data_IF_807625236615
#
_entry.id   IF_807625236615
#
_cell.length_a   1.000
_cell.length_b   1.000
_cell.length_c   1.000
_cell.angle_alpha   90.00
_cell.angle_beta   90.00
_cell.angle_gamma   90.00
#
_symmetry.space_group_name_H-M   'P 1'
#
loop_
_entity.id
_entity.type
_entity.pdbx_description
1 polymer ?
#
# COMPACT_ATOMS: atom_id res chain seq x y z
N UNK A 1 -31.87 -49.26 -2.47
CA UNK A 1 -30.88 -48.92 -3.18
C UNK A 1 -31.11 -47.33 -4.02
N UNK A 2 -32.15 -47.19 -4.69
CA UNK A 2 -32.34 -45.27 -4.97
C UNK A 2 -31.83 -44.41 -4.19
N UNK A 3 -32.41 -44.60 -2.56
CA UNK A 3 -32.38 -43.49 -1.76
C UNK A 3 -31.01 -43.12 -1.41
N UNK A 4 -29.82 -44.01 -1.22
CA UNK A 4 -28.56 -44.09 -1.25
C UNK A 4 -27.54 -43.18 -2.39
N UNK A 5 -28.44 -43.52 -3.88
CA UNK A 5 -27.85 -43.16 -4.81
C UNK A 5 -28.14 -41.70 -4.80
N UNK A 6 -29.33 -41.64 -4.56
CA UNK A 6 -30.15 -39.76 -4.37
C UNK A 6 -28.85 -39.09 -3.24
N UNK A 7 -28.91 -39.43 -2.09
CA UNK A 7 -27.96 -39.06 -1.08
C UNK A 7 -26.11 -39.38 -1.47
N UNK A 8 -25.86 -40.10 -2.23
CA UNK A 8 -24.34 -40.19 -3.26
C UNK A 8 -23.91 -39.00 -3.52
N UNK A 9 -25.05 -38.82 -4.91
CA UNK A 9 -25.56 -37.78 -5.47
C UNK A 9 -25.32 -36.50 -5.32
N UNK A 10 -26.04 -35.93 -4.15
CA UNK A 10 -26.15 -34.98 -3.28
C UNK A 10 -24.82 -34.44 -2.65
N UNK A 11 -23.94 -35.31 -1.90
CA UNK A 11 -22.70 -35.35 -1.01
C UNK A 11 -21.90 -34.70 -2.39
N UNK A 12 -21.85 -35.94 -3.37
CA UNK A 12 -20.50 -35.36 -4.66
C UNK A 12 -20.85 -33.80 -5.62
N UNK A 13 -22.33 -33.17 -5.41
CA UNK A 13 -22.68 -31.68 -5.81
C UNK A 13 -21.84 -30.89 -4.73
N UNK A 14 -22.18 -30.98 -3.44
CA UNK A 14 -21.99 -30.34 -2.37
C UNK A 14 -20.46 -30.14 -2.38
N UNK A 15 -19.67 -31.28 -2.46
CA UNK A 15 -18.11 -31.65 -2.59
C UNK A 15 -17.61 -30.74 -3.49
N UNK A 16 -17.96 -30.67 -4.97
CA UNK A 16 -17.50 -30.12 -5.97
C UNK A 16 -18.24 -28.60 -5.82
N UNK A 17 -19.43 -28.23 -5.05
CA UNK A 17 -19.32 -26.45 -4.76
C UNK A 17 -18.40 -26.34 -3.92
N UNK A 18 -17.67 -26.84 -2.85
CA UNK A 18 -16.87 -26.51 -1.82
C UNK A 18 -15.33 -26.12 -2.27
N UNK A 19 -15.54 -27.23 -3.58
CA UNK A 19 -13.93 -27.00 -3.93
C UNK A 19 -14.06 -25.87 -4.64
N UNK A 20 -15.08 -25.77 -5.44
CA UNK A 20 -14.97 -24.61 -6.41
C UNK A 20 -15.08 -23.04 -5.83
N UNK A 21 -15.70 -22.63 -4.63
CA UNK A 21 -15.78 -22.22 -3.86
C UNK A 21 -14.39 -21.54 -3.22
N UNK A 22 -13.65 -22.70 -2.50
CA UNK A 22 -12.38 -22.53 -2.34
C UNK A 22 -11.77 -22.03 -3.16
N UNK A 23 -11.55 -22.57 -4.56
CA UNK A 23 -10.52 -22.43 -5.56
C UNK A 23 -10.96 -20.70 -5.70
N UNK A 24 -12.34 -20.39 -5.71
CA UNK A 24 -12.07 -18.99 -5.91
C UNK A 24 -12.09 -18.35 -5.02
N UNK A 25 -12.07 -18.67 -3.76
CA UNK A 25 -11.15 -17.75 -2.59
C UNK A 25 -9.65 -17.51 -2.38
N UNK A 26 -8.76 -18.88 -2.95
CA UNK A 26 -7.52 -18.95 -2.88
C UNK A 26 -7.20 -17.91 -4.13
N UNK A 27 -7.60 -17.99 -5.39
CA UNK A 27 -7.79 -16.87 -7.00
C UNK A 27 -7.64 -15.34 -6.24
N UNK A 28 -8.95 -15.06 -5.33
CA UNK A 28 -8.90 -13.67 -4.66
C UNK A 28 -7.95 -13.22 -3.82
N UNK A 29 -7.76 -14.25 -2.83
CA UNK A 29 -6.37 -14.20 -1.95
C UNK A 29 -5.21 -13.67 -2.77
N UNK A 30 -4.74 -14.62 -3.55
CA UNK A 30 -3.66 -14.21 -4.28
C UNK A 30 -4.03 -12.94 -5.22
N UNK A 31 -4.76 -12.81 -5.84
CA UNK A 31 -4.76 -11.24 -6.20
C UNK A 31 -4.27 -10.01 -5.66
N UNK A 32 -5.19 -10.28 -3.79
CA UNK A 32 -4.50 -8.86 -3.12
C UNK A 32 -3.04 -9.13 -2.38
N UNK A 33 -2.68 -10.43 -2.60
CA UNK A 33 -0.90 -10.41 -2.16
C UNK A 33 -0.37 -9.96 -3.35
N UNK A 34 -0.56 -10.10 -4.91
CA UNK A 34 0.05 -9.88 -5.70
C UNK A 34 -0.18 -8.11 -6.37
N UNK A 35 -1.33 -7.80 -5.74
CA UNK A 35 -1.38 -6.14 -5.21
C UNK A 35 -0.41 -5.43 -4.01
N UNK A 36 -0.34 -6.45 -3.46
CA UNK A 36 0.41 -5.76 -2.18
C UNK A 36 2.00 -5.81 -3.01
N UNK A 37 2.30 -6.98 -3.24
CA UNK A 37 3.78 -6.97 -3.88
C UNK A 37 3.77 -5.69 -4.87
N UNK A 38 3.29 -5.31 -5.60
CA UNK A 38 2.80 -4.05 -6.39
C UNK A 38 3.38 -3.08 -5.95
N UNK A 39 2.50 -2.81 -4.41
CA UNK A 39 2.93 -1.19 -3.61
C UNK A 39 4.29 -1.97 -2.79
N UNK A 40 4.82 -2.66 -2.29
CA UNK A 40 6.21 -3.01 -2.03
C UNK A 40 7.47 -3.04 -2.97
N UNK A 41 6.67 -2.69 -4.51
CA UNK A 41 7.71 -2.47 -5.28
C UNK A 41 8.30 -0.81 -5.33
N UNK A 42 7.10 -0.13 -5.69
CA UNK A 42 6.87 1.07 -5.41
C UNK A 42 7.53 2.10 -4.33
N UNK A 43 7.49 1.11 -2.81
CA UNK A 43 7.74 1.59 -1.73
C UNK A 43 8.93 1.47 -1.75
N UNK A 44 9.67 0.29 -2.09
CA UNK A 44 11.36 -0.03 -2.00
C UNK A 44 11.30 1.35 -2.90
N UNK A 45 11.49 1.46 -4.53
CA UNK A 45 12.07 2.45 -4.98
C UNK A 45 11.77 3.73 -4.40
N UNK A 46 10.84 4.13 -3.94
CA UNK A 46 10.96 5.33 -3.13
C UNK A 46 12.05 5.50 -1.53
N UNK A 47 12.24 4.49 -1.18
CA UNK A 47 13.21 4.22 -0.25
C UNK A 47 14.87 4.46 -0.86
N UNK A 48 14.92 4.09 -1.72
CA UNK A 48 16.04 3.81 -2.41
C UNK A 48 16.65 5.24 -3.06
N UNK A 49 15.67 6.37 -3.55
CA UNK A 49 15.33 7.83 -3.90
C UNK A 49 15.85 8.06 -2.91
N UNK A 50 15.78 7.89 -1.75
CA UNK A 50 15.41 9.21 -0.75
C UNK A 50 17.44 9.54 -0.13
N UNK A 51 17.74 8.40 0.42
CA UNK A 51 19.39 8.61 0.64
C UNK A 51 20.14 9.87 -1.03
N UNK A 52 20.15 9.92 -1.95
CA UNK A 52 20.39 10.94 -2.58
C UNK A 52 19.95 12.20 -3.21
N UNK A 53 18.58 12.26 -2.61
CA UNK A 53 18.04 12.98 -1.90
C UNK A 53 18.66 14.23 -0.91
N UNK A 54 18.48 13.49 0.10
CA UNK A 54 19.09 14.22 1.58
C UNK A 54 20.26 14.50 1.39
N UNK A 55 21.78 13.52 0.58
CA UNK A 55 22.60 14.00 0.41
C UNK A 55 22.85 15.50 -0.50
N UNK A 56 21.83 15.15 -1.67
CA UNK A 56 21.70 16.54 -2.30
C UNK A 56 21.43 17.58 -1.57
N UNK A 57 20.69 17.86 -0.91
CA UNK A 57 20.13 18.89 -0.08
C UNK A 57 21.07 19.25 0.97
N UNK A 58 21.88 18.36 1.47
CA UNK A 58 22.68 18.80 2.42
C UNK A 58 24.23 19.61 2.12
N UNK A 59 24.61 18.98 0.56
CA UNK A 59 25.23 19.93 0.12
C UNK A 59 25.23 21.27 -0.08
N UNK A 60 23.84 22.08 0.04
CA UNK A 60 23.37 23.33 0.27
C UNK A 60 22.97 23.82 1.43
N UNK A 61 22.07 23.10 1.89
CA UNK A 61 21.59 23.31 3.28
C UNK A 61 22.58 22.46 4.76
N UNK A 62 23.45 22.59 4.80
CA UNK A 62 24.23 21.67 5.76
C UNK A 62 23.37 22.00 7.42
N UNK A 63 22.81 22.84 7.54
CA UNK A 63 22.98 23.61 9.08
C UNK A 63 21.21 22.95 9.40
N UNK A 64 20.36 22.52 8.89
CA UNK A 64 19.08 21.72 8.77
C UNK A 64 19.31 20.39 9.32
N UNK A 65 20.10 20.22 10.32
CA UNK A 65 20.30 18.57 10.86
C UNK A 65 18.96 17.83 11.15
N UNK A 66 17.76 18.73 12.05
CA UNK A 66 16.74 18.19 12.36
C UNK A 66 15.84 17.53 11.09
N UNK A 67 16.05 17.90 10.27
CA UNK A 67 14.69 17.70 9.34
C UNK A 67 15.43 16.60 8.12
N UNK A 68 16.59 16.62 8.20
CA UNK A 68 17.57 15.61 7.61
C UNK A 68 17.38 14.40 8.56
N UNK A 69 17.47 14.03 9.93
CA UNK A 69 17.35 13.03 10.78
C UNK A 69 15.71 12.43 10.74
N UNK A 70 14.71 13.75 10.82
CA UNK A 70 13.45 13.32 10.61
C UNK A 70 12.86 12.55 9.32
N UNK A 71 13.52 12.91 7.83
CA UNK A 71 13.50 11.56 6.84
C UNK A 71 13.89 10.73 6.73
N UNK A 72 15.13 10.86 7.32
CA UNK A 72 15.94 9.18 7.65
C UNK A 72 15.53 8.19 9.10
N UNK A 73 14.81 8.83 10.05
CA UNK A 73 14.50 8.21 10.73
C UNK A 73 12.82 7.58 10.78
N UNK A 74 12.00 8.50 9.23
CA UNK A 74 10.88 8.31 9.16
C UNK A 74 10.94 7.10 7.84
N UNK A 75 11.89 6.98 7.24
CA UNK A 75 12.49 6.24 6.19
C UNK A 75 12.54 4.84 6.97
N UNK A 76 13.17 4.83 7.48
CA UNK A 76 13.93 3.53 8.56
C UNK A 76 12.75 2.82 9.46
N UNK A 77 11.60 3.69 9.98
CA UNK A 77 10.52 2.91 10.28
C UNK A 77 9.34 2.66 9.28
N UNK A 78 9.64 3.05 8.39
CA UNK A 78 8.48 2.37 7.15
C UNK A 78 9.50 1.32 6.41
N UNK A 79 10.34 1.28 6.58
CA UNK A 79 11.49 -0.12 6.18
C UNK A 79 11.39 -1.24 7.21
N UNK A 80 10.67 -0.75 8.32
CA UNK A 80 10.69 -1.77 9.35
C UNK A 80 9.47 -2.40 9.90
N UNK A 81 8.30 -1.43 8.85
CA UNK A 81 7.14 -2.30 9.34
C UNK A 81 6.53 -3.32 9.02
N UNK A 82 6.05 -4.18 9.89
CA UNK A 82 5.39 -5.68 9.43
C UNK A 82 4.34 -5.91 8.86
N UNK A 83 3.08 -5.04 9.25
CA UNK A 83 2.18 -4.94 8.56
C UNK A 83 1.46 -3.97 7.89
N UNK A 84 0.38 -4.29 6.91
CA UNK A 84 -0.60 -3.15 6.25
C UNK A 84 -0.57 -1.75 6.97
N UNK A 85 -1.31 -1.90 8.10
CA UNK A 85 -1.46 -0.60 9.04
C UNK A 85 -0.65 0.40 9.41
N UNK A 86 0.90 -0.29 9.93
CA UNK A 86 2.04 0.03 10.30
C UNK A 86 2.66 0.77 9.34
N UNK A 87 2.52 -0.10 7.68
CA UNK A 87 2.93 0.69 6.90
C UNK A 87 2.36 1.76 6.24
N UNK A 88 1.39 1.89 6.80
CA UNK A 88 0.25 3.22 5.73
C UNK A 88 0.35 4.15 6.78
N UNK A 89 1.10 3.54 8.37
CA UNK A 89 1.00 4.88 9.22
C UNK A 89 2.13 5.15 9.03
N UNK A 90 3.39 4.80 8.85
CA UNK A 90 5.05 4.76 8.57
C UNK A 90 5.49 5.96 6.92
N UNK A 91 4.90 5.39 6.05
CA UNK A 91 4.67 5.87 4.83
C UNK A 91 3.73 7.45 5.21
N UNK A 92 2.68 7.66 5.99
CA UNK A 92 1.83 8.94 6.77
C UNK A 92 3.42 9.85 6.75
N UNK A 93 3.84 9.30 8.37
CA UNK A 93 5.30 9.90 8.39
C UNK A 93 6.21 10.43 7.52
N UNK A 94 6.30 9.78 6.94
CA UNK A 94 7.45 9.72 6.02
C UNK A 94 7.27 10.90 4.43
N UNK A 95 5.79 10.81 4.09
CA UNK A 95 5.18 11.78 3.65
C UNK A 95 5.47 13.30 4.01
N UNK A 96 5.09 13.11 5.39
CA UNK A 96 5.12 14.49 5.82
C UNK A 96 6.50 15.26 5.70
N UNK A 97 7.41 14.55 6.09
CA UNK A 97 8.93 14.85 6.65
C UNK A 97 9.46 15.01 4.92
N UNK A 98 9.53 14.24 4.25
CA UNK A 98 9.15 14.70 2.69
C UNK A 98 9.16 16.24 2.37
N UNK A 99 7.90 16.61 2.28
CA UNK A 99 7.17 17.55 2.32
C UNK A 99 8.13 18.51 3.12
N UNK A 100 8.69 18.30 4.33
CA UNK A 100 9.53 19.77 5.10
C UNK A 100 10.79 19.65 4.52
N UNK A 101 11.47 18.78 3.48
CA UNK A 101 12.40 18.59 3.22
C UNK A 101 12.50 19.88 1.94
N UNK A 102 11.33 19.42 1.05
CA UNK A 102 11.03 20.19 0.05
C UNK A 102 10.84 21.29 0.19
N UNK A 103 9.94 21.62 1.29
CA UNK A 103 9.79 23.33 1.62
C UNK A 103 11.17 23.75 2.13
N UNK A 104 11.71 22.94 2.72
CA UNK A 104 13.18 23.70 2.78
C UNK A 104 13.94 23.89 1.67
N UNK A 105 14.01 22.87 0.86
CA UNK A 105 14.62 23.35 -0.30
C UNK A 105 14.04 24.59 -1.20
N UNK A 106 13.15 25.29 -0.91
CA UNK A 106 12.26 26.37 -1.62
C UNK A 106 13.25 27.48 -0.94
N UNK A 107 13.83 27.86 0.03
CA UNK A 107 14.58 28.59 1.00
C UNK A 107 16.09 28.88 0.48
N UNK A 108 16.03 27.70 -0.23
CA UNK A 108 18.13 27.46 -1.37
C UNK A 108 17.77 27.99 -2.82
N UNK A 109 18.18 28.98 -3.64
CA UNK A 109 17.29 29.16 -5.13
C UNK A 109 18.50 28.38 -5.97
N UNK A 110 19.36 28.23 -5.21
CA UNK A 110 20.52 27.43 -5.85
C UNK A 110 20.30 25.74 -5.72
N UNK A 111 20.03 25.47 -5.27
CA UNK A 111 19.48 23.89 -5.22
C UNK A 111 17.87 24.02 -5.97
N UNK A 112 17.49 24.70 -5.54
CA UNK A 112 16.19 24.44 -6.29
C UNK A 112 16.47 24.70 -8.35
N UNK A 113 17.45 25.40 -8.62
CA UNK A 113 18.03 25.32 -9.66
C UNK A 113 18.69 23.92 -9.93
N UNK A 114 19.37 23.21 -8.95
CA UNK A 114 19.88 22.29 -9.24
C UNK A 114 19.85 20.79 -9.86
N UNK A 115 20.04 20.51 -11.75
CA UNK A 115 19.65 19.66 -12.17
C UNK A 115 19.39 17.93 -11.54
N UNK A 116 20.45 17.66 -10.43
CA UNK A 116 19.80 16.43 -10.01
C UNK A 116 19.08 16.50 -8.49
N UNK A 117 18.67 17.66 -8.00
CA UNK A 117 17.13 18.11 -7.69
C UNK A 117 16.30 18.12 -8.29
N UNK A 118 16.10 18.92 -9.08
CA UNK A 118 14.93 18.66 -9.91
C UNK A 118 15.01 17.05 -10.69
N UNK A 119 15.65 16.50 -11.03
CA UNK A 119 15.25 14.30 -12.23
C UNK A 119 15.23 14.12 -10.62
N UNK A 120 15.67 14.46 -8.86
CA UNK A 120 14.92 13.58 -7.79
C UNK A 120 14.43 13.80 -7.55
N UNK A 121 13.80 15.17 -7.30
CA UNK A 121 12.10 15.68 -7.17
C UNK A 121 11.06 14.95 -8.29
N UNK A 122 11.37 14.89 -9.45
CA UNK A 122 10.09 14.13 -10.68
C UNK A 122 10.33 12.98 -10.11
N UNK A 123 11.30 12.04 -10.20
CA UNK A 123 11.63 10.90 -9.83
C UNK A 123 10.78 10.09 -8.62
N UNK A 124 10.70 11.01 -7.37
CA UNK A 124 9.91 10.83 -6.51
C UNK A 124 8.41 11.24 -6.65
N UNK A 125 8.19 12.60 -7.43
CA UNK A 125 6.78 12.70 -7.96
C UNK A 125 6.54 11.35 -8.58
N UNK A 126 6.87 10.87 -9.86
CA UNK A 126 6.71 10.05 -10.51
C UNK A 126 5.94 8.44 -9.75
N UNK A 127 7.24 8.53 -8.67
CA UNK A 127 7.28 7.15 -7.71
C UNK A 127 5.63 7.56 -6.67
N UNK A 128 5.59 8.43 -6.08
CA UNK A 128 4.28 8.53 -5.09
C UNK A 128 3.23 8.73 -6.01
N UNK A 129 2.81 9.07 -7.48
CA UNK A 129 1.53 8.59 -7.92
C UNK A 129 1.12 6.99 -8.36
N UNK A 130 2.90 6.40 -8.96
CA UNK A 130 2.54 4.86 -8.77
C UNK A 130 2.18 4.23 -7.70
N UNK A 131 2.57 4.88 -6.18
CA UNK A 131 2.07 4.30 -4.81
C UNK A 131 0.35 4.38 -4.99
N UNK A 132 0.36 5.64 -5.22
CA UNK A 132 -1.27 6.48 -5.19
C UNK A 132 -1.72 5.09 -5.50
N UNK A 133 -1.73 4.72 -7.28
CA UNK A 133 -2.27 3.55 -8.06
C UNK A 133 -1.96 2.52 -7.74
N UNK A 134 -0.92 1.84 -6.95
CA UNK A 134 -0.83 0.55 -6.40
C UNK A 134 -1.54 0.58 -5.08
N UNK A 135 -1.68 1.66 -4.24
CA UNK A 135 -2.49 1.49 -2.89
C UNK A 135 -4.36 1.14 -3.46
N UNK A 136 -4.53 1.68 -4.57
CA UNK A 136 -5.70 1.66 -5.27
C UNK A 136 -6.30 -0.15 -5.39
N UNK A 137 -5.11 0.24 -6.33
CA UNK A 137 -5.51 -1.44 -6.77
C UNK A 137 -5.32 -2.70 -5.41
N UNK A 138 -4.53 -2.31 -4.81
CA UNK A 138 -4.49 -3.25 -3.72
C UNK A 138 -5.71 -3.24 -2.69
N UNK A 139 -6.47 -2.11 -2.80
CA UNK A 139 -8.00 -1.88 -1.30
C UNK A 139 -9.07 -2.20 -2.50
N UNK A 140 -9.04 -2.09 -3.81
CA UNK A 140 -9.69 -2.58 -4.34
C UNK A 140 -9.89 -4.11 -4.61
N UNK A 141 -8.91 -4.36 -4.81
CA UNK A 141 -8.37 -6.27 -4.63
C UNK A 141 -8.73 -6.60 -2.86
N UNK A 142 -8.88 -6.20 -2.21
CA UNK A 142 -9.13 -6.19 -0.86
C UNK A 142 -10.64 -6.36 -0.47
N UNK A 143 -11.65 -5.30 -1.38
CA UNK A 143 -12.52 -5.02 -1.01
C UNK A 143 -12.95 -6.28 -1.90
N UNK A 144 -12.81 -6.58 -2.85
CA UNK A 144 -13.12 -7.87 -3.28
C UNK A 144 -13.25 -9.16 -3.00
N UNK A 145 -11.75 -9.90 -2.28
CA UNK A 145 -11.92 -10.74 -1.01
C UNK A 145 -12.17 -10.37 -0.19
N UNK A 146 -12.25 -9.33 1.02
CA UNK A 146 -13.19 -9.18 1.89
C UNK A 146 -14.89 -9.37 1.44
N UNK A 147 -15.49 -8.95 0.90
CA UNK A 147 -16.99 -9.06 0.45
C UNK A 147 -17.27 -10.87 0.40
N UNK A 148 -16.24 -11.63 -0.40
CA UNK A 148 -16.01 -12.68 -0.74
C UNK A 148 -15.92 -13.54 0.50
N UNK A 149 -15.29 -13.28 1.21
CA UNK A 149 -14.93 -13.74 2.72
C UNK A 149 -16.72 -14.27 3.42
N UNK A 150 -16.93 -12.61 3.37
CA UNK A 150 -18.31 -12.12 4.16
C UNK A 150 -20.05 -12.76 3.79
N UNK A 151 -19.79 -12.98 2.14
CA UNK A 151 -21.17 -13.17 1.69
C UNK A 151 -21.35 -14.72 1.60
N UNK A 152 -22.73 -14.80 1.84
CA UNK A 152 -23.58 -16.30 1.47
C UNK A 152 -23.19 -17.29 -0.28
N UNK A 153 -22.94 -18.12 -0.66
CA UNK A 153 -22.59 -19.63 0.51
C UNK A 153 -20.75 -19.00 1.02
N UNK A 154 -20.58 -18.44 0.27
CA UNK A 154 -18.51 -18.39 0.49
C UNK A 154 -18.70 -18.24 2.22
N UNK A 155 -18.82 -17.58 2.39
CA UNK A 155 -18.59 -17.29 4.12
C UNK A 155 -18.55 -18.59 5.13
N UNK A 156 -19.34 -19.79 4.89
CA UNK A 156 -19.24 -20.85 5.27
C UNK A 156 -17.92 -21.54 4.84
N UNK A 157 -17.93 -21.96 3.39
CA UNK A 157 -16.44 -22.53 2.76
C UNK A 157 -15.07 -21.59 3.66
N UNK A 158 -15.18 -20.06 3.83
CA UNK A 158 -13.84 -19.07 4.39
C UNK A 158 -13.90 -19.69 5.73
N UNK A 159 -14.81 -19.59 6.68
CA UNK A 159 -15.01 -20.15 7.78
C UNK A 159 -13.99 -21.18 8.49
N UNK A 160 -14.47 -22.54 7.38
CA UNK A 160 -14.49 -23.65 7.43
C UNK A 160 -12.34 -24.24 7.09
N UNK A 161 -12.39 -22.79 6.50
CA UNK A 161 -10.82 -23.15 5.68
C UNK A 161 -9.82 -21.94 6.11
N UNK A 162 -10.35 -20.97 7.06
CA UNK A 162 -9.43 -20.00 7.77
C UNK A 162 -9.12 -18.88 7.04
N UNK A 163 -10.33 -18.66 5.89
CA UNK A 163 -9.69 -17.37 4.88
C UNK A 163 -10.30 -16.15 6.18
N UNK A 164 -9.35 -15.18 6.96
CA UNK A 164 -9.73 -13.69 7.83
C UNK A 164 -9.94 -13.08 6.28
N UNK A 165 -10.58 -11.83 6.58
CA UNK A 165 -10.57 -10.17 6.16
C UNK A 165 -9.49 -9.89 6.27
N UNK A 166 -8.95 -9.32 5.03
CA UNK A 166 -7.51 -8.51 5.01
C UNK A 166 -8.07 -6.62 5.32
N UNK A 167 -6.87 -6.43 5.92
CA UNK A 167 -6.72 -4.47 6.64
C UNK A 167 -6.65 -3.93 4.62
N UNK A 168 -7.11 -2.79 4.68
CA UNK A 168 -7.06 -2.13 3.53
C UNK A 168 -5.78 -1.03 4.17
N UNK A 169 -5.04 -0.49 3.48
CA UNK A 169 -4.21 0.45 3.44
C UNK A 169 -4.54 1.45 3.31
N UNK A 170 -4.77 2.59 4.14
CA UNK A 170 -5.35 3.66 4.67
C UNK A 170 -4.19 4.57 4.18
N UNK A 171 -5.17 5.69 3.82
CA UNK A 171 -5.14 7.02 3.49
C UNK A 171 -4.65 8.19 4.58
N UNK A 172 -3.71 8.76 4.81
CA UNK A 172 -3.58 9.84 5.72
C UNK A 172 -4.91 10.85 5.39
N UNK A 173 -5.10 11.34 6.86
CA UNK A 173 -6.21 12.06 6.95
C UNK A 173 -5.99 13.47 6.35
N UNK A 174 -4.74 13.90 5.83
CA UNK A 174 -4.74 15.16 4.73
C UNK A 174 -5.21 14.82 3.46
N UNK A 175 -4.79 13.41 2.77
CA UNK A 175 -5.50 13.03 1.35
C UNK A 175 -7.01 12.88 1.70
N UNK A 176 -7.61 13.35 3.18
CA UNK A 176 -8.77 12.54 3.16
C UNK A 176 -9.91 14.21 3.20
N UNK A 177 -9.00 15.14 3.38
CA UNK A 177 -9.67 16.90 3.34
C UNK A 177 -10.06 16.92 1.79
N UNK A 178 -10.81 17.74 1.63
CA UNK A 178 -11.48 18.41 0.52
C UNK A 178 -10.53 19.35 0.53
N UNK A 179 -10.33 19.91 -0.62
CA UNK A 179 -9.75 21.44 -0.51
C UNK A 179 -10.78 22.32 -0.56
N UNK A 180 -11.05 23.04 -0.52
CA UNK A 180 -12.21 24.33 0.48
C UNK A 180 -12.20 24.72 -0.81
N UNK A 181 -12.45 24.83 -1.68
CA UNK A 181 -12.40 26.00 -2.69
C UNK A 181 -13.57 27.15 -2.54
N UNK A 182 -12.56 28.19 -1.94
CA UNK A 182 -13.19 29.23 -1.75
C UNK A 182 -13.51 30.54 -3.47
N UNK A 183 -14.65 30.70 -3.56
CA UNK A 183 -15.06 31.49 -3.93
C UNK A 183 -15.25 33.21 -3.91
#
# INVERSE_FOLDING_TARGET
>A
MKGITYTVVIVVILAVLVAWIYNGLVRLRNRVDNAWAQVDVQLKRRYDLIPNLVETVKGYASHERETFEAVVEARAAAQAAGTVEEQAQAENILTGALRQLFALAEAYPELKAASNFLSLQQELSETEDKISVARQIYNDSTLTYNNAVQTVPRNLVASMFGFAAKPYFEAGDDERTVPKVGF
#
